data_IF_141668859071
#
_entry.id   IF_141668859071
#
_cell.length_a   1.000
_cell.length_b   1.000
_cell.length_c   1.000
_cell.angle_alpha   90.00
_cell.angle_beta   90.00
_cell.angle_gamma   90.00
#
_symmetry.space_group_name_H-M   'P 1'
#
loop_
_entity.id
_entity.type
_entity.pdbx_description
1 polymer ?
#
# COMPACT_ATOMS: atom_id res chain seq x y z
N UNK A 1 -15.40 9.95 29.08
CA UNK A 1 -16.19 9.26 28.80
C UNK A 1 -14.39 8.83 27.89
N UNK A 2 -13.66 7.02 27.88
CA UNK A 2 -12.18 7.49 27.58
C UNK A 2 -11.58 7.59 26.61
N UNK A 3 -10.51 8.10 26.87
CA UNK A 3 -9.33 8.73 26.26
C UNK A 3 -8.51 7.38 25.64
N UNK A 4 -8.80 7.22 24.55
CA UNK A 4 -8.33 5.71 23.46
C UNK A 4 -6.81 6.36 23.29
N UNK A 5 -5.86 5.80 24.55
CA UNK A 5 -4.52 5.95 23.77
C UNK A 5 -4.45 4.86 22.79
N UNK A 6 -4.39 5.19 21.49
CA UNK A 6 -3.79 4.57 20.41
C UNK A 6 -2.58 4.67 20.76
N UNK A 7 -1.94 3.71 20.68
CA UNK A 7 -0.34 3.61 21.10
C UNK A 7 0.94 4.56 20.43
N UNK A 8 1.44 5.31 20.88
CA UNK A 8 2.48 6.40 20.28
C UNK A 8 3.81 5.19 19.26
N UNK A 9 2.98 3.84 19.19
CA UNK A 9 4.16 2.98 18.27
C UNK A 9 2.93 1.87 17.66
N UNK A 10 3.22 1.86 16.12
CA UNK A 10 2.63 1.32 15.62
C UNK A 10 3.80 -0.09 15.36
N UNK A 11 4.09 -1.45 16.28
CA UNK A 11 4.66 -2.14 16.52
C UNK A 11 5.19 -2.79 15.30
N UNK A 12 6.37 -3.27 15.06
CA UNK A 12 6.77 -4.05 13.60
C UNK A 12 6.56 -3.52 12.17
N UNK A 13 6.02 -1.83 12.13
CA UNK A 13 6.26 -1.24 10.78
C UNK A 13 6.93 -0.74 10.26
N UNK A 14 7.67 -0.48 8.72
CA UNK A 14 8.64 0.05 8.90
C UNK A 14 8.85 1.48 8.30
N UNK A 15 10.02 2.03 9.15
CA UNK A 15 10.67 2.98 9.69
C UNK A 15 9.79 4.20 9.36
N UNK A 16 9.98 4.13 7.61
CA UNK A 16 9.86 5.29 6.38
C UNK A 16 7.97 5.29 6.31
N UNK A 17 7.55 4.57 7.10
CA UNK A 17 6.32 4.67 7.10
C UNK A 17 5.49 5.06 8.45
N UNK A 18 5.95 4.48 9.37
CA UNK A 18 6.15 5.68 10.69
C UNK A 18 6.37 6.84 10.78
N UNK A 19 7.67 7.09 9.60
CA UNK A 19 7.73 8.72 10.23
C UNK A 19 6.59 9.22 9.13
N UNK A 20 6.16 8.57 7.96
CA UNK A 20 5.15 9.82 7.08
C UNK A 20 3.57 9.20 7.63
N UNK A 21 3.56 8.77 8.54
CA UNK A 21 2.00 8.44 9.50
C UNK A 21 2.03 9.13 10.75
N UNK A 22 3.13 9.18 11.71
CA UNK A 22 2.94 9.19 12.95
C UNK A 22 2.10 10.75 13.41
N UNK A 23 2.96 11.36 12.84
CA UNK A 23 1.98 12.89 13.03
C UNK A 23 0.59 13.10 13.05
N UNK A 24 0.29 12.55 11.73
CA UNK A 24 -0.95 12.83 11.34
C UNK A 24 -2.17 11.61 12.23
N UNK A 25 -1.43 10.53 12.51
CA UNK A 25 -2.36 9.64 13.58
C UNK A 25 -2.31 10.42 14.42
N UNK A 26 -1.58 10.99 15.46
CA UNK A 26 -1.62 11.44 16.51
C UNK A 26 -2.07 12.80 16.56
N UNK A 27 -2.47 13.44 15.58
CA UNK A 27 -3.09 14.52 15.53
C UNK A 27 -5.05 14.14 15.03
N UNK A 28 -4.97 13.11 14.80
CA UNK A 28 -6.42 12.52 14.52
C UNK A 28 -6.92 12.57 13.33
N UNK A 29 -5.93 12.81 12.30
CA UNK A 29 -5.80 13.12 10.70
C UNK A 29 -5.90 11.90 9.98
N UNK A 30 -6.45 10.55 10.45
CA UNK A 30 -6.63 9.10 10.09
C UNK A 30 -6.37 9.43 8.36
N UNK A 31 -7.14 9.72 7.96
CA UNK A 31 -7.29 9.77 6.46
C UNK A 31 -6.13 9.96 5.72
N UNK A 32 -5.34 11.16 6.44
CA UNK A 32 -4.36 11.76 6.53
C UNK A 32 -2.86 10.64 6.45
N UNK A 33 -2.78 9.99 7.74
CA UNK A 33 -2.00 8.90 8.10
C UNK A 33 -2.49 8.24 7.28
N UNK A 34 -3.42 7.60 6.48
CA UNK A 34 -3.64 6.50 5.55
C UNK A 34 -3.17 7.13 4.45
N UNK A 35 -3.43 8.11 3.54
CA UNK A 35 -2.76 8.89 2.76
C UNK A 35 -1.56 8.82 2.19
N UNK A 36 -0.41 9.19 3.48
CA UNK A 36 1.10 9.03 3.63
C UNK A 36 1.48 7.70 3.47
N UNK A 37 0.95 6.71 4.08
CA UNK A 37 1.36 5.44 4.24
C UNK A 37 1.52 4.97 2.50
N UNK A 38 0.00 5.07 1.53
CA UNK A 38 0.05 4.73 0.62
C UNK A 38 0.80 5.49 -0.50
N UNK A 39 1.23 6.92 -0.09
CA UNK A 39 2.31 7.51 -1.24
C UNK A 39 3.63 6.82 -1.07
N UNK A 40 4.09 6.66 0.28
CA UNK A 40 5.06 5.88 0.70
C UNK A 40 4.83 4.50 0.06
N UNK A 41 3.94 3.85 -0.41
CA UNK A 41 4.29 2.52 -0.86
C UNK A 41 4.45 3.37 -1.96
N UNK A 42 3.77 3.69 -2.91
CA UNK A 42 3.91 4.40 -4.14
C UNK A 42 5.11 4.32 -4.87
N UNK A 43 6.00 5.13 -3.70
CA UNK A 43 7.49 5.98 -3.82
C UNK A 43 8.16 4.81 -4.56
N UNK A 44 7.94 3.46 -3.07
CA UNK A 44 8.59 2.61 -2.89
C UNK A 44 8.82 1.81 -4.22
N UNK A 45 7.49 1.72 -4.96
CA UNK A 45 7.16 0.41 -5.97
C UNK A 45 7.88 1.24 -7.25
N UNK A 46 7.36 2.39 -7.60
CA UNK A 46 8.45 3.51 -8.52
C UNK A 46 9.75 3.71 -8.31
N UNK A 47 10.44 3.69 -7.45
CA UNK A 47 11.58 3.22 -7.81
C UNK A 47 12.63 1.83 -7.39
N UNK A 48 11.34 0.82 -7.10
CA UNK A 48 11.79 -0.79 -7.51
C UNK A 48 11.38 -0.88 -8.71
N UNK A 49 10.55 -0.33 -9.57
CA UNK A 49 10.41 -0.78 -10.97
C UNK A 49 11.07 0.45 -12.20
N UNK A 50 11.31 1.63 -11.31
CA UNK A 50 13.33 1.70 -11.99
C UNK A 50 14.08 1.31 -12.05
N UNK A 51 14.46 0.80 -10.97
CA UNK A 51 15.91 -0.01 -10.87
C UNK A 51 15.61 -1.48 -11.77
N UNK A 52 14.51 -2.05 -12.15
CA UNK A 52 14.12 -2.78 -12.72
C UNK A 52 13.99 -2.75 -14.40
N UNK A 53 14.45 -1.48 -14.59
CA UNK A 53 14.43 -0.99 -16.04
C UNK A 53 13.62 -0.13 -16.02
N UNK A 54 12.42 -0.54 -15.99
CA UNK A 54 10.97 -0.11 -15.96
C UNK A 54 10.97 2.04 -16.09
N UNK A 55 11.27 2.65 -16.68
CA UNK A 55 11.70 4.05 -17.12
C UNK A 55 10.33 5.10 -16.72
N UNK A 56 9.15 4.77 -17.15
CA UNK A 56 7.95 5.38 -17.40
C UNK A 56 6.57 4.68 -16.11
N UNK A 57 7.19 4.65 -14.74
CA UNK A 57 5.82 3.41 -14.34
C UNK A 57 4.27 4.50 -14.35
N UNK A 58 3.74 3.61 -13.97
CA UNK A 58 2.46 3.54 -14.32
C UNK A 58 1.45 4.86 -13.72
N UNK A 59 0.87 5.82 -13.32
CA UNK A 59 0.47 6.75 -12.66
C UNK A 59 -0.68 5.91 -11.54
N UNK A 60 -0.09 6.09 -10.22
CA UNK A 60 -1.21 6.12 -9.30
C UNK A 60 -1.03 4.39 -9.05
N UNK A 61 -0.64 4.28 -7.84
CA UNK A 61 -0.42 2.55 -7.08
C UNK A 61 -1.05 1.77 -7.78
N UNK A 62 -2.69 2.22 -7.93
CA UNK A 62 -3.35 0.83 -8.57
C UNK A 62 -2.67 0.15 -10.01
N UNK A 63 -2.55 1.32 -10.81
CA UNK A 63 -1.74 1.08 -12.42
C UNK A 63 -0.42 0.69 -11.96
N UNK A 64 0.28 1.43 -11.06
CA UNK A 64 1.86 0.84 -10.96
C UNK A 64 2.27 -0.99 -10.23
N UNK A 65 0.61 -1.25 -9.40
CA UNK A 65 0.95 -2.59 -8.86
C UNK A 65 0.50 -3.54 -9.75
N UNK A 66 -0.57 -3.82 -10.83
CA UNK A 66 -0.81 -4.09 -12.11
C UNK A 66 0.70 -4.00 -13.34
N UNK A 67 1.07 -2.89 -13.11
CA UNK A 67 2.81 -2.96 -13.91
C UNK A 67 3.87 -3.70 -13.80
N UNK A 68 3.67 -3.84 -11.86
CA UNK A 68 5.15 -4.09 -10.96
C UNK A 68 4.50 -5.74 -11.20
N UNK A 69 3.48 -6.36 -10.99
CA UNK A 69 3.26 -7.66 -10.96
C UNK A 69 2.13 -8.46 -11.59
N UNK A 70 1.40 -8.02 -12.49
CA UNK A 70 0.34 -8.35 -13.55
C UNK A 70 -0.99 -8.17 -13.11
N UNK A 71 -1.93 -8.14 -14.10
CA UNK A 71 -3.18 -7.85 -13.68
C UNK A 71 -3.95 -9.45 -12.93
N UNK A 72 -5.07 -9.02 -12.47
CA UNK A 72 -5.79 -10.35 -11.35
C UNK A 72 -6.62 -10.76 -12.25
N UNK A 73 -7.27 -9.82 -13.49
CA UNK A 73 -8.18 -10.61 -14.09
C UNK A 73 -7.31 -11.21 -15.31
N UNK A 74 -6.79 -12.98 -15.66
CA UNK A 74 -6.12 -13.48 -15.84
C UNK A 74 -6.54 -12.97 -17.75
N UNK A 75 -7.44 -13.06 -18.08
CA UNK A 75 -7.80 -12.47 -19.38
C UNK A 75 -6.95 -11.23 -19.68
N UNK A 76 -6.52 -10.31 -18.71
CA UNK A 76 -6.05 -8.68 -19.23
C UNK A 76 -4.15 -9.00 -18.62
N UNK A 77 -3.89 -10.32 -18.24
CA UNK A 77 -2.68 -10.15 -17.75
C UNK A 77 -1.77 -10.52 -18.85
N UNK A 78 -0.79 -9.96 -18.35
CA UNK A 78 0.44 -9.44 -19.54
C UNK A 78 1.73 -10.14 -19.03
N UNK A 79 1.76 -10.51 -17.29
CA UNK A 79 3.01 -10.38 -16.76
C UNK A 79 3.04 -9.10 -15.72
N UNK A 80 3.74 -9.21 -14.81
CA UNK A 80 4.24 -7.96 -14.36
C UNK A 80 6.22 -8.02 -14.80
N UNK A 81 6.26 -7.09 -14.46
CA UNK A 81 7.91 -6.45 -14.00
C UNK A 81 8.86 -6.72 -12.88
N UNK A 82 8.24 -7.38 -11.85
CA UNK A 82 8.78 -7.84 -10.54
C UNK A 82 8.56 -8.93 -10.62
N UNK A 83 9.37 -10.20 -10.19
CA UNK A 83 9.79 -11.40 -10.33
C UNK A 83 9.52 -11.70 -9.09
N UNK A 84 8.17 -12.47 -8.53
CA UNK A 84 7.90 -12.82 -7.28
C UNK A 84 7.83 -14.72 -7.58
N UNK A 85 8.78 -15.08 -6.69
CA UNK A 85 9.38 -16.75 -6.64
C UNK A 85 8.37 -17.20 -5.51
N UNK A 86 7.31 -17.48 -5.96
CA UNK A 86 6.05 -17.74 -5.38
C UNK A 86 5.24 -18.69 -6.17
N UNK A 87 4.33 -19.18 -5.39
CA UNK A 87 3.13 -19.91 -6.13
C UNK A 87 2.29 -19.40 -6.84
N UNK A 88 1.53 -19.90 -8.10
CA UNK A 88 0.93 -19.21 -9.00
C UNK A 88 -0.57 -18.42 -8.04
N UNK A 89 -0.82 -19.26 -7.34
CA UNK A 89 -2.18 -18.81 -6.36
C UNK A 89 -1.90 -17.75 -5.56
N UNK A 90 -0.44 -18.00 -4.63
CA UNK A 90 -0.09 -16.72 -4.11
C UNK A 90 0.67 -15.68 -4.87
N UNK A 91 0.88 -15.45 -6.10
CA UNK A 91 0.99 -14.55 -7.06
C UNK A 91 -0.20 -13.93 -7.28
N UNK A 92 -1.65 -14.46 -7.42
CA UNK A 92 -2.64 -14.05 -8.05
C UNK A 92 -3.51 -13.36 -6.53
N UNK A 93 -3.25 -13.92 -5.40
CA UNK A 93 -3.24 -13.39 -3.66
C UNK A 93 -2.64 -11.99 -4.09
N UNK A 94 -1.41 -11.72 -4.05
CA UNK A 94 -0.67 -10.23 -4.12
C UNK A 94 -1.55 -9.35 -5.51
N UNK A 95 -1.77 -10.21 -6.66
CA UNK A 95 -2.36 -9.04 -7.67
C UNK A 95 -3.69 -8.56 -7.22
N UNK A 96 -4.28 -9.11 -6.13
CA UNK A 96 -5.93 -8.79 -5.78
C UNK A 96 -5.43 -8.22 -4.51
N UNK A 97 -4.69 -8.88 -3.57
CA UNK A 97 -3.98 -7.85 -2.18
C UNK A 97 -4.09 -6.44 -2.92
N UNK A 98 -2.85 -5.86 -4.01
CA UNK A 98 -2.53 -4.55 -4.02
C UNK A 98 -3.35 -3.90 -4.63
N UNK A 99 -4.37 -4.25 -5.62
CA UNK A 99 -4.93 -3.56 -6.36
C UNK A 99 -6.35 -3.03 -5.60
N UNK A 100 -6.88 -4.24 -4.95
CA UNK A 100 -7.93 -3.77 -4.34
C UNK A 100 -7.34 -3.07 -2.69
N UNK A 101 -6.44 -3.05 -1.81
CA UNK A 101 -6.03 -2.06 -1.16
C UNK A 101 -6.02 -0.66 -2.15
N UNK A 102 -5.49 -0.69 -2.94
CA UNK A 102 -5.16 0.84 -3.60
C UNK A 102 -6.38 1.18 -4.27
N UNK A 103 -7.03 0.39 -5.05
CA UNK A 103 -8.65 0.82 -5.14
C UNK A 103 -9.53 1.60 -3.36
N UNK A 104 -9.56 0.87 -2.56
CA UNK A 104 -9.81 0.88 -1.12
C UNK A 104 -9.14 2.16 -0.51
N UNK A 105 -8.30 2.95 -1.09
CA UNK A 105 -7.32 3.88 -0.37
C UNK A 105 -7.30 5.48 -1.44
N UNK A 106 -7.76 5.09 -2.70
CA UNK A 106 -7.69 5.92 -4.01
C UNK A 106 -9.16 6.98 -3.74
N UNK A 107 -9.79 6.50 -2.66
CA UNK A 107 -10.94 8.10 -2.37
C UNK A 107 -11.35 7.90 -1.14
N UNK A 108 -10.91 8.64 -0.65
CA UNK A 108 -10.89 9.49 0.92
C UNK A 108 -12.30 9.77 1.06
N UNK A 109 -13.10 10.43 0.12
CA UNK A 109 -14.61 10.54 0.18
C UNK A 109 -15.58 9.64 -0.01
N UNK A 110 -15.01 8.55 -0.73
CA UNK A 110 -16.05 7.31 -0.67
C UNK A 110 -16.25 6.69 0.39
N UNK A 111 -15.37 6.67 1.64
CA UNK A 111 -15.90 6.25 3.10
C UNK A 111 -16.87 7.15 3.55
N UNK A 112 -18.07 6.54 3.77
CA UNK A 112 -18.96 7.33 4.12
C UNK A 112 -18.74 8.09 5.31
N UNK A 113 -19.19 8.96 5.33
CA UNK A 113 -19.30 10.20 6.62
C UNK A 113 -19.82 9.48 7.67
N UNK A 114 -19.07 9.03 8.62
CA UNK A 114 -17.54 9.90 9.15
C UNK A 114 -16.54 9.04 8.60
N UNK A 115 -15.46 10.19 8.46
CA UNK A 115 -14.13 9.65 7.80
C UNK A 115 -13.26 8.76 8.97
N UNK A 116 -12.46 8.07 8.38
CA UNK A 116 -11.46 6.96 8.71
C UNK A 116 -11.25 7.14 10.42
N UNK A 117 -11.98 5.96 11.39
CA UNK A 117 -11.55 5.26 12.73
C UNK A 117 -9.71 5.92 12.56
N UNK A 118 -9.23 6.14 14.16
CA UNK A 118 -7.96 5.46 14.32
C UNK A 118 -7.75 4.17 13.94
N UNK A 119 -8.57 3.27 14.38
CA UNK A 119 -8.32 1.69 13.93
C UNK A 119 -8.45 1.37 12.93
N UNK A 120 -9.44 1.79 12.08
CA UNK A 120 -9.32 1.84 10.55
C UNK A 120 -8.04 2.61 9.86
N UNK A 121 -7.64 3.72 10.44
CA UNK A 121 -6.16 4.04 10.22
C UNK A 121 -5.02 3.01 10.16
N UNK A 122 -4.84 2.59 11.61
CA UNK A 122 -3.95 1.56 12.01
C UNK A 122 -3.97 0.41 11.04
N UNK A 123 -5.33 0.15 10.67
CA UNK A 123 -5.44 -1.09 9.50
C UNK A 123 -4.58 -1.18 8.39
N UNK A 124 -4.88 0.11 7.76
CA UNK A 124 -4.95 0.78 6.61
C UNK A 124 -3.07 0.86 6.86
N UNK A 125 -2.51 1.18 7.33
CA UNK A 125 -1.33 1.74 7.89
C UNK A 125 -0.39 0.47 7.82
N UNK A 126 -0.82 -0.87 8.65
CA UNK A 126 -0.27 -1.99 8.49
C UNK A 126 -0.79 -3.02 7.04
N UNK A 127 -1.64 -2.99 5.95
CA UNK A 127 -1.57 -3.14 4.86
C UNK A 127 -0.65 -2.56 4.16
N UNK A 128 -0.65 -1.07 4.25
CA UNK A 128 0.30 -0.82 3.19
C UNK A 128 2.42 -1.14 4.19
N UNK A 129 2.33 -1.40 4.86
CA UNK A 129 3.85 -2.66 5.34
C UNK A 129 3.63 -3.71 5.08
N UNK A 130 2.73 -4.13 5.21
CA UNK A 130 2.47 -5.49 4.05
C UNK A 130 3.32 -5.66 2.38
N UNK A 131 2.86 -4.27 1.81
CA UNK A 131 2.70 -3.90 0.65
C UNK A 131 4.04 -3.63 0.54
N UNK A 132 4.80 -2.73 1.06
CA UNK A 132 5.95 -2.78 1.56
C UNK A 132 6.73 -3.90 1.32
N UNK A 133 7.04 -4.57 1.97
CA UNK A 133 7.55 -5.97 2.58
C UNK A 133 7.48 -6.94 1.25
N UNK A 134 6.16 -6.73 0.54
CA UNK A 134 5.87 -7.68 -0.71
C UNK A 134 7.06 -6.92 -2.04
N UNK A 135 6.88 -5.52 -2.04
CA UNK A 135 8.25 -4.69 -2.80
C UNK A 135 9.31 -5.31 -2.45
N UNK A 136 10.14 -5.04 -1.13
CA UNK A 136 10.87 -5.23 -0.96
C UNK A 136 11.49 -6.74 -1.37
N UNK A 137 10.75 -7.52 -1.13
CA UNK A 137 11.39 -8.97 -1.46
C UNK A 137 11.46 -9.71 -3.07
N UNK A 138 10.90 -8.75 -3.88
CA UNK A 138 10.75 -9.43 -5.08
C UNK A 138 11.92 -8.80 -5.68
N UNK A 139 12.54 -9.41 -7.10
CA UNK A 139 13.40 -9.02 -7.55
C UNK A 139 13.07 -8.11 -9.05
N UNK A 140 13.81 -7.64 -9.74
CA UNK A 140 13.83 -6.55 -10.46
C UNK A 140 14.64 -6.20 -11.94
#
# INVERSE_FOLDING_TARGET
QGTRRYPEFIPGVAQELRQACLYHLLAGDYDESVRQAYLTVEEALRKKLWRSGVRNPAPGLGKMWIQAFGHPDPKKDKGGALALDLSEDEKQGIKNLGLGAANFFRNPIAHSRPGRTGEEAIVGIYLADLLLRIIERTEG
#
